data_IF_401850407628
#
_entry.id   IF_401850407628
#
_cell.length_a   1.000
_cell.length_b   1.000
_cell.length_c   1.000
_cell.angle_alpha   90.00
_cell.angle_beta   90.00
_cell.angle_gamma   90.00
#
_symmetry.space_group_name_H-M   'P 1'
#
loop_
_entity.id
_entity.type
_entity.pdbx_description
1 polymer ?
#
# COMPACT_ATOMS: atom_id res chain seq x y z
N UNK A 1 1.76 5.49 -4.97
CA UNK A 1 2.25 7.26 -5.39
C UNK A 1 1.54 7.54 -6.72
N UNK A 2 2.50 7.50 -7.91
CA UNK A 2 2.41 8.19 -9.23
C UNK A 2 0.83 7.68 -9.59
N UNK A 3 -0.07 6.76 -9.83
CA UNK A 3 -1.28 6.87 -10.16
C UNK A 3 -1.88 7.81 -9.66
N UNK A 4 -2.10 8.48 -8.20
CA UNK A 4 -2.72 8.69 -7.08
C UNK A 4 -2.57 10.11 -8.30
N UNK A 5 -1.66 10.97 -8.63
CA UNK A 5 -1.14 12.04 -9.38
C UNK A 5 -2.22 12.51 -10.51
N UNK A 6 -1.92 11.15 -11.22
CA UNK A 6 -2.28 11.29 -12.88
C UNK A 6 -3.72 11.07 -12.86
N UNK A 7 -4.67 9.98 -11.28
CA UNK A 7 -6.06 10.46 -11.84
C UNK A 7 -6.29 11.51 -11.64
N UNK A 8 -5.66 12.37 -10.51
CA UNK A 8 -6.16 13.06 -10.10
C UNK A 8 -6.08 14.60 -10.64
N UNK A 9 -4.62 14.60 -11.40
CA UNK A 9 -4.68 15.87 -12.13
C UNK A 9 -5.83 15.20 -13.59
N UNK A 10 -5.85 14.81 -13.54
CA UNK A 10 -6.87 14.13 -15.06
C UNK A 10 -8.54 14.55 -14.54
N UNK A 11 -8.90 14.29 -13.58
CA UNK A 11 -10.25 14.87 -12.32
C UNK A 11 -10.28 16.03 -12.34
N UNK A 12 -9.20 16.76 -11.70
CA UNK A 12 -8.68 18.64 -11.68
C UNK A 12 -8.50 19.18 -13.27
N UNK A 13 -8.56 18.91 -14.34
CA UNK A 13 -8.60 19.43 -15.62
C UNK A 13 -10.17 19.35 -16.27
N UNK A 14 -10.80 17.99 -15.53
CA UNK A 14 -12.14 17.34 -16.20
C UNK A 14 -13.31 18.54 -15.21
N UNK A 15 -12.86 18.78 -14.07
CA UNK A 15 -13.48 19.75 -13.20
C UNK A 15 -13.05 21.34 -13.18
N UNK A 16 -12.64 21.52 -14.23
CA UNK A 16 -11.64 23.00 -14.54
C UNK A 16 -11.11 23.61 -13.04
N UNK A 17 -11.08 22.98 -12.09
CA UNK A 17 -10.22 22.79 -10.65
C UNK A 17 -9.09 22.00 -10.32
N UNK A 18 -7.50 21.84 -11.06
CA UNK A 18 -6.72 21.74 -10.75
C UNK A 18 -6.26 21.15 -8.94
N UNK A 19 -6.14 22.28 -8.79
CA UNK A 19 -6.29 22.43 -7.10
C UNK A 19 -7.14 21.25 -6.23
N UNK A 20 -8.32 20.65 -6.65
CA UNK A 20 -8.79 20.27 -5.72
C UNK A 20 -8.45 18.59 -6.34
N UNK A 21 -8.45 18.72 -7.16
CA UNK A 21 -7.93 17.67 -8.10
C UNK A 21 -6.56 16.79 -7.54
N UNK A 22 -5.57 17.80 -7.68
CA UNK A 22 -4.19 17.54 -6.97
C UNK A 22 -4.58 17.10 -5.89
N UNK A 23 -4.88 17.87 -4.58
CA UNK A 23 -5.39 17.68 -3.38
C UNK A 23 -5.91 15.97 -3.09
N UNK A 24 -7.03 15.59 -3.80
CA UNK A 24 -7.55 14.41 -4.08
C UNK A 24 -7.02 13.47 -4.33
N UNK A 25 -5.83 13.57 -5.07
CA UNK A 25 -5.29 12.31 -6.22
C UNK A 25 -4.16 12.20 -5.00
N UNK A 26 -3.29 13.42 -4.31
CA UNK A 26 -2.49 12.78 -3.61
C UNK A 26 -2.99 11.88 -1.88
N UNK A 27 -4.34 12.88 -1.66
CA UNK A 27 -4.81 11.88 -0.24
C UNK A 27 -4.60 10.64 -0.53
N UNK A 28 -5.70 10.52 -1.43
CA UNK A 28 -5.98 8.91 -1.73
C UNK A 28 -4.64 8.29 -2.39
N UNK A 29 -3.69 9.08 -2.90
CA UNK A 29 -2.49 8.16 -3.12
C UNK A 29 -1.61 8.02 -2.03
N UNK A 30 -1.95 8.67 -1.71
CA UNK A 30 -1.02 8.59 0.11
C UNK A 30 -1.67 7.43 0.93
N UNK A 31 -2.47 7.25 0.91
CA UNK A 31 -3.42 6.54 1.86
C UNK A 31 -3.37 4.78 1.55
N UNK A 32 -3.64 4.55 -0.15
CA UNK A 32 -3.64 3.51 -0.36
C UNK A 32 -2.24 3.11 -0.47
N UNK A 33 -1.08 3.85 -0.40
CA UNK A 33 0.38 3.38 -0.59
C UNK A 33 0.97 3.25 0.70
N UNK A 34 0.52 4.04 2.16
CA UNK A 34 0.65 3.44 3.24
C UNK A 34 -0.07 2.55 3.87
N UNK A 35 -1.72 1.91 3.30
CA UNK A 35 -2.23 0.86 3.46
C UNK A 35 -0.91 -0.44 2.81
N UNK A 36 -0.80 -0.70 1.49
CA UNK A 36 -0.14 -1.55 0.74
C UNK A 36 0.98 -1.45 1.77
N UNK A 37 1.60 -0.66 1.92
CA UNK A 37 3.43 -0.70 2.60
C UNK A 37 2.64 -1.21 4.06
N UNK A 38 2.14 -1.16 4.23
CA UNK A 38 1.86 -1.74 6.07
C UNK A 38 1.18 -3.06 5.93
N UNK A 39 0.44 -3.58 4.77
CA UNK A 39 0.13 -5.00 4.40
C UNK A 39 1.26 -5.34 4.36
N UNK A 40 2.76 -5.54 3.55
CA UNK A 40 3.79 -5.95 2.91
C UNK A 40 4.08 -5.98 4.59
N UNK A 41 4.62 -5.04 5.26
CA UNK A 41 4.80 -5.74 6.72
C UNK A 41 4.56 -6.73 7.63
N UNK A 42 3.27 -6.80 7.68
CA UNK A 42 2.34 -8.37 8.02
C UNK A 42 2.69 -9.17 7.86
N UNK A 43 3.04 -9.38 6.36
CA UNK A 43 3.01 -10.43 5.75
C UNK A 43 4.75 -10.75 5.82
N UNK A 44 5.53 -10.23 6.06
CA UNK A 44 7.03 -10.61 6.10
C UNK A 44 6.72 -11.37 7.70
N UNK A 45 6.20 -10.35 8.74
CA UNK A 45 6.26 -11.32 9.66
C UNK A 45 5.75 -12.58 10.69
N UNK A 46 4.81 -12.84 9.53
CA UNK A 46 3.80 -14.15 9.78
C UNK A 46 4.79 -15.34 9.28
N UNK A 47 5.87 -15.33 8.62
CA UNK A 47 7.08 -16.19 8.01
C UNK A 47 8.13 -16.84 8.77
N UNK A 48 8.22 -15.69 9.59
CA UNK A 48 9.74 -16.38 10.81
C UNK A 48 8.99 -17.64 12.16
N UNK A 49 7.88 -17.15 11.94
CA UNK A 49 7.27 -18.08 13.09
C UNK A 49 7.15 -19.37 12.36
N UNK A 50 8.02 -19.84 12.07
CA UNK A 50 8.23 -21.69 12.00
C UNK A 50 8.91 -22.29 13.01
N UNK A 51 7.77 -23.31 14.39
CA UNK A 51 8.66 -23.70 14.94
C UNK A 51 9.76 -24.41 14.65
N UNK A 52 10.71 -24.85 15.59
CA UNK A 52 11.21 -25.44 15.07
C UNK A 52 11.23 -27.08 15.18
N UNK A 53 11.31 -27.78 14.22
CA UNK A 53 11.38 -29.18 13.89
C UNK A 53 11.26 -30.08 15.53
N UNK A 54 10.49 -30.91 15.42
CA UNK A 54 10.60 -31.81 16.75
C UNK A 54 11.11 -32.85 15.55
N UNK A 55 12.38 -33.18 16.16
CA UNK A 55 13.36 -34.03 15.52
C UNK A 55 12.63 -35.39 16.19
N UNK A 56 11.60 -36.07 15.66
CA UNK A 56 11.20 -37.69 16.01
C UNK A 56 12.35 -38.24 16.36
N UNK A 57 13.04 -38.14 17.10
CA UNK A 57 13.98 -39.13 18.00
C UNK A 57 14.22 -40.60 17.45
N UNK A 58 14.93 -41.10 16.22
CA UNK A 58 15.37 -41.68 15.46
C UNK A 58 16.21 -43.09 16.70
N UNK A 59 15.44 -44.16 16.32
CA UNK A 59 16.09 -45.15 16.91
C UNK A 59 16.02 -46.51 18.21
#
# INVERSE_FOLDING_TARGET
MAIGIAIGAGVGVALGNIAIGIGMGVAIGVALGAAFAAQQEGAAKKQSEHPPSEEEEDA
#
